data_IF_325590630122
#
_entry.id   IF_325590630122
#
_cell.length_a   1.000
_cell.length_b   1.000
_cell.length_c   1.000
_cell.angle_alpha   90.00
_cell.angle_beta   90.00
_cell.angle_gamma   90.00
#
_symmetry.space_group_name_H-M   'P 1'
#
loop_
_entity.id
_entity.type
_entity.pdbx_description
1 polymer ?
#
# COMPACT_ATOMS: atom_id res chain seq x y z
N UNK A 1 -6.06 2.25 38.93
CA UNK A 1 -5.30 3.19 38.04
C UNK A 1 -4.53 2.84 37.12
N UNK A 2 -3.45 1.62 37.74
CA UNK A 2 -2.84 0.60 37.13
C UNK A 2 -3.61 -0.37 36.23
N UNK A 3 -4.52 -1.08 36.59
CA UNK A 3 -5.24 -1.74 35.85
C UNK A 3 -6.11 -0.96 34.33
N UNK A 4 -6.51 0.13 34.41
CA UNK A 4 -6.96 0.77 33.61
C UNK A 4 -6.21 0.94 32.45
N UNK A 5 -4.83 1.20 32.72
CA UNK A 5 -3.51 1.39 31.80
C UNK A 5 -3.22 0.31 31.27
N UNK A 6 -3.35 -0.95 32.00
CA UNK A 6 -3.28 -2.18 31.59
C UNK A 6 -4.10 -2.80 30.90
N UNK A 7 -5.47 -2.29 30.78
CA UNK A 7 -6.60 -2.70 29.78
C UNK A 7 -6.07 -1.61 28.38
N UNK A 8 -5.72 -0.65 28.67
CA UNK A 8 -5.42 -0.33 27.17
C UNK A 8 -4.76 -0.59 27.04
N UNK A 9 -3.84 -0.65 27.34
CA UNK A 9 -2.69 -1.65 26.73
C UNK A 9 -2.86 -2.68 26.22
N UNK A 10 -3.49 -3.66 27.04
CA UNK A 10 -4.47 -5.58 26.38
C UNK A 10 -5.28 -5.49 24.74
N UNK A 11 -5.67 -3.87 24.79
CA UNK A 11 -6.74 -3.51 23.91
C UNK A 11 -6.08 -3.35 22.60
N UNK A 12 -5.38 -2.15 22.62
CA UNK A 12 -4.45 -1.26 21.72
C UNK A 12 -3.55 -1.22 21.67
N UNK A 13 -2.12 -2.35 22.15
CA UNK A 13 -1.31 -2.39 21.73
C UNK A 13 -1.02 -3.78 20.43
N UNK A 14 -2.21 -4.50 20.23
CA UNK A 14 -1.98 -5.36 19.03
C UNK A 14 -2.49 -4.93 17.72
N UNK A 15 -3.34 -3.69 17.20
CA UNK A 15 -3.30 -2.88 16.51
C UNK A 15 -2.43 -1.69 15.82
N UNK A 16 -1.94 -1.42 17.18
CA UNK A 16 -1.04 -0.32 16.88
C UNK A 16 0.15 -0.93 16.51
N UNK A 17 0.43 -1.91 16.74
CA UNK A 17 1.63 -2.84 16.68
C UNK A 17 1.31 -3.14 15.06
N UNK A 18 0.16 -4.18 14.73
CA UNK A 18 0.18 -4.40 13.23
C UNK A 18 0.19 -3.14 12.29
N UNK A 19 -0.17 -2.17 12.65
CA UNK A 19 -0.05 -0.68 11.54
C UNK A 19 1.73 -0.44 11.57
N UNK A 20 1.83 -0.55 12.83
CA UNK A 20 3.11 -0.02 12.43
C UNK A 20 4.28 -0.74 11.85
N UNK A 21 3.89 -2.51 12.02
CA UNK A 21 4.50 -3.63 11.11
C UNK A 21 4.37 -3.52 9.96
N UNK A 22 3.15 -2.81 9.41
CA UNK A 22 2.39 -2.90 8.38
C UNK A 22 3.43 -1.58 6.90
N UNK A 23 3.44 -0.65 8.09
CA UNK A 23 3.96 0.59 7.72
C UNK A 23 5.73 0.46 7.27
N UNK A 24 5.98 -0.40 8.04
CA UNK A 24 7.09 -0.82 7.90
C UNK A 24 7.83 -1.58 6.62
N UNK A 25 7.01 -2.61 7.14
CA UNK A 25 6.99 -3.30 5.62
C UNK A 25 6.83 -2.98 4.34
N UNK A 26 6.07 -1.74 4.43
CA UNK A 26 5.64 -1.28 3.29
C UNK A 26 7.05 -0.31 2.49
N UNK A 27 7.66 0.32 4.26
CA UNK A 27 8.92 1.27 4.13
C UNK A 27 10.73 0.38 3.16
N UNK A 28 10.35 -0.97 3.38
CA UNK A 28 11.19 -2.31 3.26
C UNK A 28 10.97 -2.10 1.80
N UNK A 29 9.60 -2.85 1.10
CA UNK A 29 9.68 -2.80 0.24
C UNK A 29 9.75 -1.74 -0.65
N UNK A 30 9.77 -0.66 -0.46
CA UNK A 30 9.99 0.67 -1.18
C UNK A 30 11.45 0.83 -1.36
N UNK A 31 12.15 0.35 -0.41
CA UNK A 31 13.81 0.48 -0.51
C UNK A 31 13.70 -0.59 -0.92
N UNK A 32 13.71 -1.76 -1.21
CA UNK A 32 13.85 -3.22 -1.92
C UNK A 32 13.58 -2.95 -3.42
N UNK A 33 12.35 -2.25 -3.80
CA UNK A 33 12.04 -1.83 -4.95
C UNK A 33 13.25 -1.05 -6.09
N UNK A 34 13.30 0.12 -5.46
CA UNK A 34 14.28 0.99 -5.92
C UNK A 34 15.35 1.02 -5.44
N UNK A 35 15.71 0.10 -5.05
CA UNK A 35 17.40 -0.68 -5.15
C UNK A 35 17.79 -1.33 -6.08
N UNK A 36 16.62 -2.64 -6.01
CA UNK A 36 17.00 -4.20 -6.83
C UNK A 36 16.71 -3.75 -8.07
N UNK A 37 15.38 -3.17 -8.35
CA UNK A 37 14.66 -3.32 -10.02
C UNK A 37 14.96 -2.03 -10.64
N UNK A 38 15.90 -0.78 -10.11
CA UNK A 38 16.04 -0.13 -10.96
C UNK A 38 17.41 -0.45 -11.61
N UNK A 39 18.43 -1.36 -10.79
CA UNK A 39 19.41 -1.87 -11.37
C UNK A 39 19.08 -2.64 -12.63
N UNK A 40 17.83 -3.66 -12.63
CA UNK A 40 17.63 -4.69 -13.76
C UNK A 40 16.89 -3.40 -14.45
N UNK A 41 16.40 -3.10 -14.66
CA UNK A 41 15.39 -1.86 -15.53
C UNK A 41 16.38 -1.27 -16.42
N UNK A 42 17.59 -0.91 -15.60
CA UNK A 42 19.06 -0.15 -15.70
C UNK A 42 19.35 -1.28 -17.39
N UNK A 43 19.13 -2.32 -17.32
CA UNK A 43 19.82 -3.26 -18.17
C UNK A 43 19.12 -4.22 -19.35
N UNK A 44 17.52 -3.37 -19.30
CA UNK A 44 16.61 -3.70 -20.17
C UNK A 44 16.16 -2.34 -21.19
N UNK A 45 16.08 -2.14 -22.39
CA UNK A 45 15.88 -1.09 -23.56
C UNK A 45 14.44 -0.76 -23.12
N UNK A 46 14.12 -1.67 -22.59
CA UNK A 46 12.17 -1.74 -22.33
C UNK A 46 11.57 -0.31 -21.21
N UNK A 47 11.40 0.73 -22.27
CA UNK A 47 11.05 1.86 -20.52
C UNK A 47 9.71 2.08 -19.88
N UNK A 48 9.09 0.88 -20.17
CA UNK A 48 7.57 0.29 -19.66
C UNK A 48 8.02 0.35 -18.42
N UNK A 49 8.97 -1.03 -17.66
CA UNK A 49 9.28 -1.47 -16.80
C UNK A 49 9.34 -0.13 -15.87
N UNK A 50 9.80 0.91 -16.08
CA UNK A 50 10.04 2.24 -15.59
C UNK A 50 8.65 2.94 -14.94
N UNK A 51 7.65 2.98 -16.02
CA UNK A 51 6.19 3.25 -15.58
C UNK A 51 6.15 2.33 -14.85
N UNK A 52 5.70 1.10 -14.79
CA UNK A 52 4.84 0.27 -14.34
C UNK A 52 5.62 0.47 -12.29
N UNK A 53 7.07 0.48 -12.24
CA UNK A 53 7.48 0.45 -11.22
C UNK A 53 7.67 1.98 -10.56
N UNK A 54 7.16 3.30 -11.37
CA UNK A 54 7.14 3.95 -10.51
C UNK A 54 5.85 4.32 -10.20
N UNK A 55 4.62 3.79 -11.16
CA UNK A 55 3.56 3.94 -10.60
C UNK A 55 3.69 2.85 -9.05
N UNK A 56 3.69 1.92 -8.92
CA UNK A 56 3.80 0.76 -8.08
C UNK A 56 4.29 1.74 -6.48
N UNK A 57 5.53 2.06 -6.40
CA UNK A 57 6.32 2.79 -5.80
C UNK A 57 5.54 3.95 -5.30
N UNK A 58 4.64 4.65 -5.97
CA UNK A 58 4.10 5.48 -5.20
C UNK A 58 3.32 5.27 -4.04
N UNK A 59 2.36 4.08 -4.01
CA UNK A 59 1.08 4.01 -3.51
C UNK A 59 1.64 2.77 -2.76
N UNK A 60 3.33 2.15 -2.50
CA UNK A 60 2.92 0.59 -2.10
C UNK A 60 2.74 0.99 -0.39
N UNK A 61 3.52 2.20 -0.18
CA UNK A 61 3.48 2.29 1.54
C UNK A 61 2.01 2.32 1.98
N UNK A 62 1.03 3.18 0.65
CA UNK A 62 -0.20 3.61 1.37
C UNK A 62 -1.14 2.26 1.25
N UNK A 63 -0.77 1.31 0.69
CA UNK A 63 -1.77 -0.43 0.03
C UNK A 63 -1.11 -0.76 1.60
N UNK A 64 0.14 -0.94 2.26
CA UNK A 64 0.72 -2.03 3.24
C UNK A 64 -0.21 -1.02 4.37
N UNK A 65 -0.23 0.22 4.58
CA UNK A 65 -1.10 1.14 5.41
C UNK A 65 -2.25 0.83 5.41
N UNK A 66 -3.03 0.70 4.29
CA UNK A 66 -4.36 0.10 4.55
C UNK A 66 -4.80 -1.60 4.60
N UNK A 67 -3.54 -2.47 4.05
CA UNK A 67 -4.16 -3.69 4.58
C UNK A 67 -4.16 -3.59 6.16
N UNK A 68 -2.85 -3.18 6.56
CA UNK A 68 -2.53 -3.22 8.27
C UNK A 68 -4.06 -2.20 9.03
N UNK A 69 -3.96 -1.38 8.20
CA UNK A 69 -5.53 -0.50 9.01
C UNK A 69 -6.55 -2.04 8.81
N UNK A 70 -6.78 -2.48 7.68
CA UNK A 70 -7.85 -3.64 7.26
C UNK A 70 -7.98 -4.19 8.61
N UNK A 71 -6.54 -5.20 8.88
CA UNK A 71 -6.38 -6.48 9.69
C UNK A 71 -7.03 -5.43 11.40
N UNK A 72 -6.14 -4.40 11.44
CA UNK A 72 -6.03 -3.76 12.87
C UNK A 72 -7.79 -3.51 12.90
N UNK A 73 -8.27 -3.01 12.17
CA UNK A 73 -9.93 -2.99 12.61
C UNK A 73 -10.32 -3.92 12.85
N UNK A 74 -10.52 -5.01 12.05
CA UNK A 74 -11.04 -6.42 12.16
C UNK A 74 -10.76 -7.26 13.20
N UNK A 75 -9.55 -7.03 13.76
CA UNK A 75 -9.00 -7.40 15.21
C UNK A 75 -10.08 -6.91 16.21
N UNK A 76 -10.37 -6.14 16.36
CA UNK A 76 -10.95 -5.45 17.67
C UNK A 76 -12.44 -5.55 17.49
N UNK A 77 -13.10 -6.30 18.49
CA UNK A 77 -14.56 -6.58 18.52
C UNK A 77 -15.66 -5.09 19.72
N UNK A 78 -14.63 -3.99 19.84
CA UNK A 78 -14.82 -2.75 20.86
C UNK A 78 -15.35 -2.50 19.76
N UNK A 79 -17.19 -2.00 19.31
CA UNK A 79 -17.61 -0.70 18.75
C UNK A 79 -18.42 -1.54 17.50
N UNK A 80 -18.41 -3.20 17.44
CA UNK A 80 -19.39 -3.40 16.31
C UNK A 80 -20.79 -2.52 16.20
N UNK A 81 -20.90 -2.28 15.41
CA UNK A 81 -20.99 -2.30 14.05
C UNK A 81 -19.65 -2.04 13.06
N UNK A 82 -19.22 -0.26 13.61
CA UNK A 82 -18.49 0.79 13.66
C UNK A 82 -16.75 -0.26 13.44
N UNK A 83 -16.15 -1.04 13.80
CA UNK A 83 -15.00 -1.73 13.16
C UNK A 83 -15.06 -2.51 11.90
N UNK A 84 -16.11 -2.99 11.71
CA UNK A 84 -16.61 -3.91 10.35
C UNK A 84 -16.80 -2.72 9.13
N UNK A 85 -17.44 -1.58 9.32
CA UNK A 85 -17.44 -0.41 8.33
C UNK A 85 -15.68 0.21 8.43
N UNK A 86 -15.03 0.39 9.69
CA UNK A 86 -14.41 0.66 9.00
C UNK A 86 -13.06 0.15 8.34
N UNK A 87 -13.19 -1.41 8.45
CA UNK A 87 -11.94 -2.63 8.02
C UNK A 87 -12.83 -2.26 6.31
N UNK A 88 -14.58 -2.27 6.27
CA UNK A 88 -14.83 -2.29 4.92
C UNK A 88 -14.73 -0.96 4.12
N UNK A 89 -14.33 0.17 4.73
CA UNK A 89 -13.96 1.45 3.90
C UNK A 89 -12.23 1.06 3.91
N UNK A 90 -11.41 0.53 4.73
CA UNK A 90 -10.38 0.45 3.96
C UNK A 90 -10.04 -0.37 2.63
N UNK A 91 -10.70 -1.28 2.80
CA UNK A 91 -10.42 -2.48 1.77
C UNK A 91 -10.99 -1.67 0.47
N UNK A 92 -12.09 -1.18 0.32
CA UNK A 92 -12.63 -0.28 -0.75
C UNK A 92 -11.46 0.85 -1.39
N UNK A 93 -11.06 1.52 -0.46
CA UNK A 93 -10.20 2.64 -1.05
C UNK A 93 -9.17 1.82 -1.07
N UNK A 94 -8.08 0.61 -0.70
CA UNK A 94 -6.94 -0.11 -1.45
C UNK A 94 -7.87 -0.32 -2.93
N UNK A 95 -8.31 -1.30 -3.06
CA UNK A 95 -9.57 -1.45 -4.50
C UNK A 95 -9.49 -0.24 -5.08
N UNK A 96 -9.80 0.76 -4.96
CA UNK A 96 -10.04 1.84 -5.63
C UNK A 96 -8.21 2.56 -6.27
N UNK A 97 -7.83 2.64 -5.07
CA UNK A 97 -6.51 2.65 -5.39
C UNK A 97 -5.46 2.01 -6.30
N UNK A 98 -5.62 0.21 -5.84
CA UNK A 98 -4.47 -0.25 -6.97
C UNK A 98 -5.26 0.09 -8.70
N UNK A 99 -6.70 0.07 -8.40
CA UNK A 99 -7.62 0.51 -9.80
C UNK A 99 -7.02 1.68 -10.63
N UNK A 100 -7.26 2.70 -10.16
CA UNK A 100 -6.85 3.93 -10.16
C UNK A 100 -5.11 4.10 -11.00
N UNK A 101 -4.31 2.92 -10.01
CA UNK A 101 -2.89 3.16 -10.76
C UNK A 101 -2.56 2.09 -11.72
N UNK A 102 -3.54 1.17 -11.80
CA UNK A 102 -3.39 0.67 -12.90
C UNK A 102 -4.15 0.75 -13.66
N UNK A 103 -4.81 2.46 -14.51
CA UNK A 103 -5.12 3.17 -15.07
C UNK A 103 -4.75 4.31 -15.63
N UNK A 104 -3.40 4.67 -14.66
CA UNK A 104 -2.40 5.52 -14.66
C UNK A 104 -1.08 4.81 -15.51
N UNK A 105 -1.07 3.70 -15.20
CA UNK A 105 -0.03 2.48 -15.57
C UNK A 105 -0.62 2.41 -17.26
N UNK A 106 -1.78 1.48 -18.00
CA UNK A 106 -2.10 2.33 -18.76
C UNK A 106 -2.08 3.03 -20.03
N UNK A 107 -2.47 4.67 -19.13
CA UNK A 107 -2.36 5.54 -19.82
C UNK A 107 -0.63 6.03 -20.11
N UNK A 108 -0.21 5.89 -19.14
CA UNK A 108 1.55 6.27 -19.11
C UNK A 108 2.14 5.41 -20.35
N UNK A 109 2.07 4.04 -20.53
CA UNK A 109 2.40 2.95 -21.32
C UNK A 109 1.73 3.59 -22.98
N UNK A 110 0.44 3.64 -23.07
CA UNK A 110 0.22 4.18 -24.64
C UNK A 110 0.79 5.20 -24.76
N UNK A 111 0.96 6.44 -23.86
CA UNK A 111 2.04 7.29 -24.57
C UNK A 111 3.13 7.46 -24.80
N UNK A 112 3.89 6.64 -23.83
CA UNK A 112 4.99 5.99 -24.59
C UNK A 112 4.90 5.37 -25.74
N UNK A 113 4.25 4.90 -26.05
CA UNK A 113 3.94 4.22 -27.44
C UNK A 113 3.47 4.72 -28.40
N UNK A 114 2.66 5.82 -28.33
CA UNK A 114 2.39 7.06 -29.29
C UNK A 114 4.04 8.21 -29.46
N UNK A 115 4.42 8.33 -28.62
CA UNK A 115 5.42 8.87 -28.81
C UNK A 115 6.83 8.08 -29.83
N UNK A 116 6.95 6.92 -29.22
CA UNK A 116 7.80 6.13 -30.34
C UNK A 116 7.43 5.47 -31.92
N UNK A 117 6.08 5.88 -31.86
CA UNK A 117 5.48 6.11 -33.46
C UNK A 117 5.46 7.31 -33.84
N UNK A 118 5.52 8.74 -33.43
CA UNK A 118 5.21 9.32 -33.52
C UNK A 118 6.56 10.38 -34.48
N UNK A 119 7.76 9.70 -34.83
CA UNK A 119 8.67 9.97 -35.30
C UNK A 119 8.61 9.27 -36.52
#
# INVERSE_FOLDING_TARGET
>A
MIDQILELYTIWAPPVITIAVGVFAGWIFKRFIHSRIKKITSKTSWKGDDIIFGAIEKYIIYWFFLVAFYMAAGSIEIGAPYNLYAAKLAMTLLMLSVTMTASTMAIDLLNQWSESKGS
#
